data_IF_122038989017
#
_entry.id   IF_122038989017
#
_cell.length_a   1.000
_cell.length_b   1.000
_cell.length_c   1.000
_cell.angle_alpha   90.00
_cell.angle_beta   90.00
_cell.angle_gamma   90.00
#
_symmetry.space_group_name_H-M   'P 1'
#
loop_
_entity.id
_entity.type
_entity.pdbx_description
1 polymer ?
#
# COMPACT_ATOMS: atom_id res chain seq x y z
N UNK A 1 14.36 10.41 -8.40
CA UNK A 1 13.13 10.94 -8.60
C UNK A 1 12.97 11.90 -9.98
N UNK A 2 12.03 11.80 -10.43
CA UNK A 2 11.87 12.58 -11.91
C UNK A 2 10.98 12.91 -11.48
N UNK A 3 10.68 14.82 -12.20
CA UNK A 3 9.27 15.56 -12.50
C UNK A 3 8.91 15.64 -13.85
N UNK A 4 8.06 15.60 -13.92
CA UNK A 4 7.30 15.98 -15.23
C UNK A 4 6.33 16.76 -15.42
N UNK A 5 5.63 17.81 -16.17
CA UNK A 5 4.55 17.99 -16.68
C UNK A 5 3.56 16.83 -17.27
N UNK A 6 2.07 16.79 -17.03
CA UNK A 6 1.29 16.31 -17.66
C UNK A 6 -0.29 16.84 -18.03
N UNK A 7 -0.38 16.61 -19.22
CA UNK A 7 -1.64 17.16 -18.78
C UNK A 7 -3.21 16.43 -18.52
N UNK A 8 -3.77 16.80 -18.00
CA UNK A 8 -5.19 16.25 -17.33
C UNK A 8 -6.21 15.47 -17.51
N UNK A 9 -6.14 16.34 -19.16
CA UNK A 9 -7.22 15.40 -19.70
C UNK A 9 -6.48 14.21 -20.37
N UNK A 10 -5.80 13.56 -20.35
CA UNK A 10 -5.35 12.30 -20.50
C UNK A 10 -6.07 11.09 -19.26
N UNK A 11 -6.95 11.67 -18.25
CA UNK A 11 -7.09 10.85 -17.27
C UNK A 11 -8.27 9.86 -17.56
N UNK A 12 -8.66 9.34 -17.19
CA UNK A 12 -9.97 8.00 -17.93
C UNK A 12 -10.97 7.85 -16.51
N UNK A 13 -10.00 8.03 -15.34
CA UNK A 13 -11.03 7.40 -14.41
C UNK A 13 -10.48 8.30 -13.01
N UNK A 14 -11.01 7.97 -11.84
CA UNK A 14 -10.94 8.81 -10.31
C UNK A 14 -11.41 8.10 -9.55
N UNK A 15 -11.26 8.01 -8.26
CA UNK A 15 -11.61 7.17 -7.06
C UNK A 15 -12.00 8.15 -6.10
N UNK A 16 -12.86 8.62 -6.10
CA UNK A 16 -13.24 10.11 -4.83
C UNK A 16 -13.01 9.81 -3.70
N UNK A 17 -13.01 8.53 -3.27
CA UNK A 17 -13.30 7.79 -1.91
C UNK A 17 -12.59 6.46 -1.80
N UNK A 18 -10.96 6.56 -1.70
CA UNK A 18 -10.30 5.85 -1.62
C UNK A 18 -10.28 4.71 -0.75
N UNK A 19 -10.42 3.47 -0.35
CA UNK A 19 -10.02 2.69 0.83
C UNK A 19 -8.37 2.20 0.40
N UNK A 20 -7.91 2.47 1.71
CA UNK A 20 -6.35 2.14 1.77
C UNK A 20 -6.32 0.82 2.69
N UNK A 21 -5.60 0.09 2.78
CA UNK A 21 -4.85 -0.91 3.53
C UNK A 21 -3.78 -0.90 4.01
N UNK A 22 -3.16 -1.37 5.53
CA UNK A 22 -2.23 -1.24 5.79
C UNK A 22 -1.64 -2.29 6.40
N UNK A 23 -0.82 -3.38 6.25
CA UNK A 23 -0.79 -4.82 6.69
C UNK A 23 0.75 -3.69 7.58
N UNK A 24 0.75 -4.42 8.89
CA UNK A 24 1.79 -4.23 9.48
C UNK A 24 2.44 -5.76 9.66
N UNK A 25 3.77 -5.58 9.73
CA UNK A 25 5.02 -6.90 9.46
C UNK A 25 5.59 -6.90 11.25
N UNK A 26 6.04 -8.11 11.74
CA UNK A 26 6.43 -8.53 12.87
C UNK A 26 8.04 -8.98 12.04
N UNK A 27 8.53 -8.87 12.99
CA UNK A 27 9.83 -9.80 13.08
C UNK A 27 9.69 -11.56 13.07
N UNK A 28 8.58 -11.81 12.94
CA UNK A 28 8.72 -13.10 13.23
C UNK A 28 7.39 -13.76 11.88
N UNK A 29 7.02 -12.91 10.87
CA UNK A 29 6.94 -13.06 9.12
C UNK A 29 5.16 -13.07 9.56
N UNK A 30 4.79 -12.45 10.64
CA UNK A 30 3.09 -12.28 10.91
C UNK A 30 3.35 -11.16 10.10
N UNK A 31 1.65 -10.70 9.78
CA UNK A 31 1.43 -9.44 9.74
C UNK A 31 0.00 -9.13 9.82
N UNK A 32 -0.50 -8.31 10.24
CA UNK A 32 -1.64 -7.57 10.82
C UNK A 32 -2.39 -6.75 9.86
N UNK A 33 -3.57 -6.86 9.00
CA UNK A 33 -3.73 -6.20 8.10
C UNK A 33 -5.51 -5.12 8.75
N UNK A 34 -5.26 -3.82 8.50
CA UNK A 34 -5.91 -2.69 8.57
C UNK A 34 -6.52 -2.23 7.45
N UNK A 35 -7.78 -2.20 6.90
CA UNK A 35 -8.84 -1.47 5.97
C UNK A 35 -9.04 0.34 6.88
N UNK A 36 -9.22 1.14 5.87
CA UNK A 36 -9.61 2.40 6.02
C UNK A 36 -10.01 3.03 4.70
N UNK A 37 -11.41 3.78 5.42
CA UNK A 37 -11.74 4.56 4.54
C UNK A 37 -12.08 6.16 5.05
N UNK A 38 -12.13 6.59 4.29
CA UNK A 38 -13.10 8.14 4.70
C UNK A 38 -11.86 9.12 5.16
N UNK A 39 -10.60 8.79 5.09
CA UNK A 39 -9.21 9.44 5.41
C UNK A 39 -8.72 9.69 4.09
N UNK A 40 -7.79 10.97 4.24
CA UNK A 40 -6.79 11.00 3.30
C UNK A 40 -5.45 10.03 3.54
N UNK A 41 -4.51 9.76 2.60
CA UNK A 41 -3.37 9.54 2.37
C UNK A 41 -2.28 9.92 3.88
N UNK A 42 -2.29 10.90 3.63
CA UNK A 42 -1.85 11.61 4.87
C UNK A 42 -2.13 11.38 6.45
N UNK A 43 -3.38 11.06 6.80
CA UNK A 43 -3.63 10.87 8.04
C UNK A 43 -3.64 9.17 8.26
N UNK A 44 -4.35 8.32 6.67
CA UNK A 44 -3.69 7.12 7.28
C UNK A 44 -1.87 6.56 7.53
N UNK A 45 -1.10 7.84 6.83
CA UNK A 45 0.27 7.70 6.93
C UNK A 45 0.61 8.04 8.14
N UNK A 46 0.19 8.91 8.87
CA UNK A 46 0.05 9.30 10.81
C UNK A 46 -0.04 8.80 11.48
N UNK A 47 -1.40 8.22 11.33
CA UNK A 47 -2.14 6.63 12.01
C UNK A 47 -1.19 5.39 11.69
N UNK A 48 -0.81 4.88 10.77
CA UNK A 48 0.18 4.08 10.67
C UNK A 48 1.21 4.14 11.50
N UNK A 49 2.12 5.03 11.61
CA UNK A 49 3.40 5.82 11.65
C UNK A 49 3.30 5.93 13.73
N UNK A 50 2.03 5.74 14.42
CA UNK A 50 1.46 5.89 15.70
C UNK A 50 1.37 4.37 15.82
N UNK A 51 0.77 3.72 14.95
CA UNK A 51 0.06 2.10 15.41
C UNK A 51 1.02 1.51 15.28
N UNK A 52 2.03 1.95 14.23
CA UNK A 52 3.25 0.13 14.39
C UNK A 52 3.82 -0.02 15.41
N UNK A 53 4.02 0.66 16.46
CA UNK A 53 4.44 0.38 17.93
C UNK A 53 5.55 -0.89 17.86
N UNK A 54 6.52 -0.13 16.80
CA UNK A 54 8.00 -0.48 16.73
C UNK A 54 8.14 -2.02 15.51
N UNK A 55 6.90 -2.34 14.71
CA UNK A 55 6.59 -2.61 14.05
C UNK A 55 6.81 -2.02 12.43
N UNK A 56 7.30 -2.65 11.48
CA UNK A 56 7.40 -1.98 10.08
C UNK A 56 5.94 -1.99 9.58
N UNK A 57 5.53 -1.37 8.49
CA UNK A 57 4.42 -1.69 7.42
C UNK A 57 4.39 -1.40 6.09
N UNK A 58 3.62 -1.64 5.73
CA UNK A 58 3.25 -1.09 3.95
C UNK A 58 1.86 -0.55 3.69
N UNK A 59 1.82 0.35 2.94
CA UNK A 59 0.65 0.84 3.15
C UNK A 59 0.14 1.44 1.53
N UNK A 60 -0.82 0.69 0.94
CA UNK A 60 -1.49 0.13 -0.18
C UNK A 60 -2.50 1.20 -0.08
N UNK A 61 -2.97 1.48 -1.33
CA UNK A 61 -4.60 2.24 -1.79
C UNK A 61 -5.22 0.80 -2.65
N UNK A 62 -6.59 0.81 -2.13
CA UNK A 62 -7.40 -0.35 -2.90
C UNK A 62 -8.08 0.04 -4.08
N UNK A 63 -7.93 -0.46 -4.96
CA UNK A 63 -7.94 -0.12 -6.46
C UNK A 63 -9.38 -1.46 -7.20
N UNK A 64 -10.23 -0.62 -7.07
CA UNK A 64 -11.14 -1.89 -7.97
C UNK A 64 -11.40 -2.07 -8.94
N UNK A 65 -10.68 -2.70 -9.70
CA UNK A 65 -10.63 -3.48 -10.84
C UNK A 65 -11.43 -4.62 -11.16
N UNK A 66 -11.17 -5.65 -12.17
CA UNK A 66 -11.06 -6.94 -12.39
C UNK A 66 -10.95 -7.58 -10.96
N UNK A 67 -11.41 -7.56 -10.21
CA UNK A 67 -10.82 -8.13 -8.82
C UNK A 67 -10.49 -6.74 -7.95
N UNK A 68 -10.27 -7.14 -6.40
CA UNK A 68 -9.45 -6.06 -5.52
C UNK A 68 -7.82 -6.19 -6.36
N UNK A 69 -7.16 -4.82 -6.38
CA UNK A 69 -5.91 -4.68 -6.66
C UNK A 69 -5.40 -3.65 -5.80
N UNK A 70 -4.05 -4.04 -5.24
CA UNK A 70 -3.43 -2.52 -4.28
C UNK A 70 -2.44 -1.97 -4.88
N UNK A 71 -2.43 -1.15 -4.81
CA UNK A 71 -1.23 0.03 -5.30
C UNK A 71 -0.09 0.71 -4.23
N UNK A 72 0.88 0.19 -4.03
CA UNK A 72 1.61 0.50 -3.04
C UNK A 72 2.15 1.70 -2.78
N UNK A 73 2.18 2.76 -1.52
CA UNK A 73 2.52 4.12 -1.41
C UNK A 73 3.08 4.16 -0.79
N UNK A 74 3.50 3.21 0.53
CA UNK A 74 4.95 3.62 1.29
C UNK A 74 5.00 2.51 1.79
N UNK A 75 6.50 1.96 2.35
CA UNK A 75 6.92 0.89 2.79
C UNK A 75 7.34 -0.28 2.03
N UNK A 76 8.06 -1.08 2.42
CA UNK A 76 8.17 -2.16 1.28
C UNK A 76 7.92 -3.78 2.23
N UNK A 77 7.04 -4.43 1.59
CA UNK A 77 7.05 -5.98 2.30
C UNK A 77 8.00 -6.67 2.55
N UNK A 78 8.33 -6.94 3.72
CA UNK A 78 9.78 -7.45 3.64
C UNK A 78 9.66 -9.28 3.35
N UNK A 79 8.37 -9.59 3.41
CA UNK A 79 8.09 -11.03 2.90
C UNK A 79 8.05 -11.13 1.21
N UNK A 80 8.38 -9.86 0.51
CA UNK A 80 8.05 -9.58 -0.64
C UNK A 80 9.17 -10.53 -1.87
N UNK A 81 10.71 -10.17 -1.04
CA UNK A 81 12.03 -10.63 -1.52
C UNK A 81 11.86 -12.02 -1.95
N UNK A 82 11.09 -12.59 -0.91
CA UNK A 82 11.07 -14.02 -0.81
C UNK A 82 10.82 -14.82 -1.58
N UNK A 83 9.42 -14.37 -2.06
CA UNK A 83 8.26 -15.00 -2.99
C UNK A 83 9.07 -14.72 -4.34
N UNK A 84 9.63 -13.95 -4.85
CA UNK A 84 10.42 -13.22 -6.19
C UNK A 84 11.31 -14.61 -6.45
N UNK A 85 12.28 -14.96 -5.40
CA UNK A 85 12.88 -16.18 -5.06
C UNK A 85 12.46 -17.00 -5.31
N UNK A 86 11.36 -17.79 -5.08
CA UNK A 86 10.55 -18.73 -4.85
C UNK A 86 10.12 -18.57 -6.69
N UNK A 87 9.57 -18.00 -6.76
CA UNK A 87 8.70 -17.93 -8.68
C UNK A 87 10.33 -18.18 -9.96
N UNK A 88 11.27 -17.85 -9.66
CA UNK A 88 12.66 -18.47 -10.35
C UNK A 88 13.04 -19.58 -10.11
N UNK A 89 13.07 -20.01 -9.08
CA UNK A 89 13.10 -21.17 -8.58
C UNK A 89 12.30 -22.81 -9.27
N UNK A 90 11.51 -22.27 -10.32
CA UNK A 90 10.30 -23.34 -10.57
C UNK A 90 10.36 -23.50 -11.92
#
# INVERSE_FOLDING_TARGET
MTIVGVDPRGQTWEVDAPRYRVSFHNRSGASDEHEISGADVAEVLAWAEEERRGRTFVLYVCVPTDGLGLLRLAGTDPNAAAEEHMLLDR
#
